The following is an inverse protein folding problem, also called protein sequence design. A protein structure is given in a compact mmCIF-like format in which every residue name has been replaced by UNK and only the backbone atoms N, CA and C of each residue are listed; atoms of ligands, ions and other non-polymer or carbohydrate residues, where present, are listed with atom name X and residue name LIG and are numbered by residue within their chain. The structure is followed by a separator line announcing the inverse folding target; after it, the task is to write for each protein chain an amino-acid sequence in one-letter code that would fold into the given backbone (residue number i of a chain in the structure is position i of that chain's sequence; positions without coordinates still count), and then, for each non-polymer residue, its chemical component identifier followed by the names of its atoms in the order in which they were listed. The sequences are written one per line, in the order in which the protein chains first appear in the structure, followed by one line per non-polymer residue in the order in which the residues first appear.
data_IF_862078678433
#
_entry.id   IF_862078678433
#
_cell.length_a   1.000
_cell.length_b   1.000
_cell.length_c   1.000
_cell.angle_alpha   90.00
_cell.angle_beta   90.00
_cell.angle_gamma   90.00
#
_symmetry.space_group_name_H-M   'P 1'
#
loop_
_entity.id
_entity.type
_entity.pdbx_description
1 polymer ?
#
# COMPACT_ATOMS: atom_id res chain seq x y z
N UNK A 1 -43.17 11.60 -51.04
CA UNK A 1 -42.55 11.79 -49.99
C UNK A 1 -42.99 10.73 -49.74
N UNK A 2 -42.28 9.44 -49.02
CA UNK A 2 -42.36 8.31 -48.96
C UNK A 2 -41.97 8.31 -47.65
N UNK A 3 -42.91 7.55 -46.13
CA UNK A 3 -42.15 7.91 -45.25
C UNK A 3 -41.76 6.12 -45.03
N UNK A 4 -40.62 5.68 -44.92
CA UNK A 4 -40.28 4.66 -44.22
C UNK A 4 -40.33 4.11 -42.52
N UNK A 5 -41.46 3.41 -42.79
CA UNK A 5 -41.64 2.59 -41.41
C UNK A 5 -40.14 1.73 -40.66
N UNK A 6 -39.74 2.24 -40.03
CA UNK A 6 -38.49 1.55 -39.67
C UNK A 6 -39.13 0.34 -38.52
N UNK A 7 -38.95 -0.69 -38.62
CA UNK A 7 -39.50 -1.96 -37.62
C UNK A 7 -38.98 -2.11 -36.75
N UNK A 8 -39.68 -2.09 -35.26
CA UNK A 8 -38.43 -2.57 -34.33
C UNK A 8 -38.67 -3.99 -33.95
N UNK A 9 -37.39 -4.07 -33.97
CA UNK A 9 -37.25 -5.63 -33.40
C UNK A 9 -37.72 -6.24 -32.27
N UNK A 10 -38.67 -7.14 -32.90
CA UNK A 10 -39.47 -7.91 -31.66
C UNK A 10 -38.66 -8.31 -30.59
N UNK A 11 -38.96 -8.40 -29.60
CA UNK A 11 -38.31 -8.26 -28.54
C UNK A 11 -38.32 -9.77 -28.26
N UNK A 12 -37.30 -10.70 -28.14
CA UNK A 12 -37.74 -12.01 -28.00
C UNK A 12 -37.68 -12.62 -26.64
N UNK A 13 -39.07 -13.54 -27.05
CA UNK A 13 -39.53 -14.00 -25.84
C UNK A 13 -38.76 -14.79 -24.64
N UNK A 14 -38.05 -14.05 -23.44
CA UNK A 14 -37.75 -14.72 -22.16
C UNK A 14 -38.55 -16.33 -22.49
N UNK A 15 -38.18 -17.44 -22.95
CA UNK A 15 -39.02 -18.37 -21.68
C UNK A 15 -39.49 -18.07 -20.35
N UNK A 16 -40.39 -18.18 -19.71
CA UNK A 16 -40.75 -17.86 -18.04
C UNK A 16 -40.01 -19.56 -18.01
N UNK A 17 -38.57 -19.38 -17.04
CA UNK A 17 -38.11 -20.48 -16.34
C UNK A 17 -38.92 -20.49 -15.17
N UNK A 18 -39.44 -21.93 -14.29
CA UNK A 18 -40.35 -22.38 -13.88
C UNK A 18 -38.92 -21.86 -11.86
N UNK A 19 -39.98 -21.59 -11.00
CA UNK A 19 -39.25 -21.56 -10.18
C UNK A 19 -37.78 -22.39 -9.21
N UNK A 20 -37.89 -23.83 -9.59
CA UNK A 20 -37.45 -25.06 -9.20
C UNK A 20 -36.31 -25.03 -10.32
N UNK A 21 -36.15 -24.54 -11.58
CA UNK A 21 -34.89 -24.62 -12.70
C UNK A 21 -34.26 -22.76 -12.62
N UNK A 22 -35.04 -21.78 -12.02
CA UNK A 22 -34.35 -21.11 -11.29
C UNK A 22 -33.55 -21.40 -10.06
N UNK A 23 -33.94 -21.88 -9.30
CA UNK A 23 -33.03 -22.41 -8.47
C UNK A 23 -31.67 -23.17 -8.15
N UNK A 24 -31.88 -24.02 -9.26
CA UNK A 24 -31.08 -25.48 -9.46
C UNK A 24 -30.03 -24.27 -10.28
N UNK A 25 -30.37 -23.44 -11.45
CA UNK A 25 -29.42 -22.59 -11.51
C UNK A 25 -28.46 -22.01 -11.15
N UNK A 26 -29.13 -21.48 -9.70
CA UNK A 26 -27.88 -20.71 -8.97
C UNK A 26 -27.09 -21.58 -7.70
N UNK A 27 -27.67 -22.88 -7.86
CA UNK A 27 -26.59 -23.95 -7.60
C UNK A 27 -25.16 -24.23 -7.78
N UNK A 28 -25.43 -24.30 -9.16
CA UNK A 28 -24.54 -24.25 -9.98
C UNK A 28 -23.45 -23.06 -10.45
N UNK A 29 -23.91 -22.07 -9.77
CA UNK A 29 -23.31 -21.05 -10.29
C UNK A 29 -21.88 -20.76 -9.59
N UNK A 30 -20.78 -20.09 -9.84
CA UNK A 30 -19.58 -20.22 -9.48
C UNK A 30 -19.71 -18.80 -9.04
N UNK A 31 -18.82 -18.51 -8.01
CA UNK A 31 -18.96 -17.11 -7.17
C UNK A 31 -18.18 -16.47 -8.73
N UNK A 32 -16.96 -16.55 -9.61
CA UNK A 32 -16.48 -16.38 -10.66
C UNK A 32 -16.95 -16.08 -11.64
N UNK A 33 -18.36 -16.88 -12.01
CA UNK A 33 -19.18 -16.75 -12.80
C UNK A 33 -20.20 -15.54 -12.33
N UNK A 34 -20.48 -15.21 -11.60
CA UNK A 34 -21.33 -14.31 -10.52
C UNK A 34 -21.21 -12.73 -11.10
N UNK A 35 -22.11 -12.28 -12.02
CA UNK A 35 -21.64 -10.88 -12.64
C UNK A 35 -23.54 -10.02 -12.28
N UNK A 36 -23.12 -9.66 -11.06
CA UNK A 36 -24.60 -9.06 -10.89
C UNK A 36 -25.12 -7.73 -11.81
N UNK A 37 -26.23 -7.39 -11.86
CA UNK A 37 -26.49 -6.14 -12.27
C UNK A 37 -27.48 -5.58 -11.10
N UNK A 38 -26.33 -4.49 -10.71
CA UNK A 38 -27.59 -3.55 -9.90
C UNK A 38 -29.07 -3.07 -9.98
N UNK A 39 -30.16 -3.16 -9.69
CA UNK A 39 -30.99 -2.88 -9.58
C UNK A 39 -31.71 -1.51 -8.78
N UNK A 40 -30.30 -0.69 -8.22
CA UNK A 40 -30.32 0.60 -7.68
C UNK A 40 -30.17 1.65 -9.03
N UNK A 41 -30.91 2.61 -9.45
CA UNK A 41 -30.58 3.65 -10.01
C UNK A 41 -29.97 5.22 -8.95
N UNK A 42 -28.68 4.38 -8.69
CA UNK A 42 -27.92 5.58 -7.83
C UNK A 42 -27.31 6.33 -8.52
N UNK A 43 -27.38 7.86 -8.39
CA UNK A 43 -26.69 9.19 -9.04
C UNK A 43 -25.06 8.79 -9.18
N UNK A 44 -24.51 8.68 -10.16
CA UNK A 44 -23.35 8.90 -10.38
C UNK A 44 -22.37 10.12 -10.33
N UNK A 45 -21.14 10.26 -9.75
CA UNK A 45 -20.31 11.24 -9.91
C UNK A 45 -19.17 10.95 -10.74
N UNK A 46 -19.23 11.97 -11.73
CA UNK A 46 -17.77 11.27 -12.45
C UNK A 46 -17.12 12.55 -12.12
N UNK A 47 -16.02 11.97 -10.84
CA UNK A 47 -14.93 12.66 -10.93
C UNK A 47 -13.88 12.46 -11.57
N UNK A 48 -13.12 13.24 -12.30
CA UNK A 48 -11.91 13.07 -13.12
C UNK A 48 -11.14 13.46 -12.75
N UNK A 49 -10.82 15.32 -12.17
CA UNK A 49 -10.21 15.87 -11.80
C UNK A 49 -10.31 16.42 -10.25
N UNK A 50 -9.72 16.56 -9.35
CA UNK A 50 -9.26 16.90 -7.85
C UNK A 50 -9.74 18.54 -7.99
N UNK A 51 -10.86 19.15 -7.22
CA UNK A 51 -11.16 20.40 -7.07
C UNK A 51 -9.90 21.63 -6.71
N UNK A 52 -8.88 20.93 -5.55
CA UNK A 52 -7.63 21.50 -5.59
C UNK A 52 -6.34 20.83 -5.77
N UNK A 53 -5.60 21.23 -5.72
CA UNK A 53 -4.16 20.10 -6.07
C UNK A 53 -3.94 19.48 -5.00
N UNK A 54 -3.45 18.22 -5.42
CA UNK A 54 -3.25 17.12 -3.97
C UNK A 54 -2.11 16.44 -4.30
N UNK A 55 -1.75 15.77 -3.59
CA UNK A 55 -0.36 15.12 -3.12
C UNK A 55 -1.11 13.20 -3.03
N UNK A 56 -0.10 12.90 -4.10
CA UNK A 56 -0.08 11.23 -3.62
C UNK A 56 0.43 10.85 -2.70
N UNK A 57 0.56 10.44 -2.09
CA UNK A 57 1.44 10.15 -0.98
C UNK A 57 1.62 8.70 -1.34
N UNK A 58 1.06 7.89 -1.94
CA UNK A 58 1.80 6.95 -1.85
C UNK A 58 1.66 5.67 -3.12
N UNK A 59 2.81 6.21 -3.69
CA UNK A 59 3.15 5.45 -5.07
C UNK A 59 4.34 4.84 -5.14
N UNK A 60 4.43 3.31 -6.08
CA UNK A 60 5.41 2.75 -5.83
C UNK A 60 6.51 3.54 -7.62
N UNK A 61 7.71 3.16 -7.74
CA UNK A 61 8.50 2.89 -9.04
C UNK A 61 7.42 2.00 -10.64
N UNK A 62 6.56 2.47 -10.84
CA UNK A 62 5.91 1.77 -11.85
C UNK A 62 6.48 2.38 -13.28
N UNK A 63 6.80 3.31 -13.78
CA UNK A 63 7.42 3.54 -14.87
C UNK A 63 9.12 3.01 -14.99
N UNK A 64 8.75 1.86 -15.58
CA UNK A 64 9.63 1.22 -16.78
C UNK A 64 10.91 1.97 -17.36
N UNK A 65 10.40 2.87 -17.91
CA UNK A 65 11.32 4.00 -18.88
C UNK A 65 11.19 5.69 -18.59
N UNK A 66 12.00 6.37 -19.69
CA UNK A 66 11.39 7.59 -19.75
C UNK A 66 9.80 7.92 -20.09
N UNK A 67 9.49 7.09 -21.34
CA UNK A 67 8.18 7.18 -21.72
C UNK A 67 6.67 7.12 -20.99
N UNK A 68 7.31 6.20 -20.07
CA UNK A 68 6.51 5.41 -18.55
C UNK A 68 6.38 6.68 -17.72
N UNK A 69 7.18 7.47 -17.37
CA UNK A 69 7.28 8.79 -16.56
C UNK A 69 6.51 9.72 -17.54
N UNK A 70 7.22 9.90 -18.42
CA UNK A 70 6.25 10.93 -19.52
C UNK A 70 4.68 11.05 -19.25
N UNK A 71 4.37 9.41 -19.15
CA UNK A 71 2.90 8.90 -19.33
C UNK A 71 2.35 9.32 -18.10
N UNK A 72 2.74 8.64 -16.75
CA UNK A 72 2.13 8.97 -15.84
C UNK A 72 2.63 10.46 -15.42
N UNK A 73 2.69 11.25 -15.52
CA UNK A 73 2.92 13.20 -15.55
C UNK A 73 1.85 13.72 -16.12
N UNK A 74 2.05 12.74 -17.15
CA UNK A 74 0.09 13.76 -18.16
C UNK A 74 -1.14 12.92 -16.98
N UNK A 75 -1.19 11.83 -16.66
CA UNK A 75 -2.05 11.81 -15.75
C UNK A 75 -2.13 12.46 -14.50
N UNK A 76 -1.39 12.25 -13.77
CA UNK A 76 -0.94 13.52 -12.31
C UNK A 76 -1.45 14.91 -12.60
N UNK A 77 -1.19 15.50 -14.20
CA UNK A 77 -1.97 16.84 -14.79
C UNK A 77 -3.00 16.65 -14.78
N UNK A 78 -3.73 15.48 -15.42
CA UNK A 78 -4.76 15.36 -15.82
C UNK A 78 -5.64 15.56 -14.69
N UNK A 79 -5.52 14.29 -13.58
CA UNK A 79 -6.37 14.39 -12.26
C UNK A 79 -6.09 15.21 -10.97
N UNK A 80 -5.51 16.60 -11.13
CA UNK A 80 -4.96 17.41 -10.58
C UNK A 80 -4.01 17.14 -9.80
N UNK A 81 -3.01 16.42 -9.76
CA UNK A 81 -1.82 15.59 -8.67
C UNK A 81 -0.47 16.47 -8.93
N UNK A 82 -0.12 17.49 -7.57
CA UNK A 82 0.51 18.35 -7.81
C UNK A 82 2.05 17.36 -7.46
N UNK A 83 2.22 16.38 -6.86
CA UNK A 83 3.45 16.29 -6.05
C UNK A 83 3.21 14.21 -6.00
N UNK A 84 3.80 13.43 -6.20
CA UNK A 84 3.69 11.89 -6.63
C UNK A 84 4.87 11.31 -5.36
N UNK A 85 4.55 10.99 -4.38
CA UNK A 85 5.52 9.94 -3.43
C UNK A 85 6.20 8.80 -4.28
N UNK A 86 7.22 8.71 -4.64
CA UNK A 86 8.03 7.18 -5.18
C UNK A 86 8.34 6.96 -4.31
N UNK A 87 7.84 5.62 -4.04
CA UNK A 87 8.62 4.93 -2.49
C UNK A 87 9.14 3.77 -3.19
N UNK A 88 10.48 3.65 -3.17
CA UNK A 88 11.09 2.78 -3.98
C UNK A 88 12.49 1.57 -2.51
N UNK A 89 11.76 1.29 -1.23
CA UNK A 89 12.47 0.86 -0.46
C UNK A 89 13.49 -0.15 -0.67
N UNK A 90 13.26 -0.64 -1.92
CA UNK A 90 14.43 -1.93 -2.46
C UNK A 90 15.66 -1.24 -3.25
N UNK A 91 16.24 -0.08 -3.28
CA UNK A 91 17.28 0.33 -3.50
C UNK A 91 17.82 1.34 -2.54
N UNK A 92 18.84 1.51 -2.46
CA UNK A 92 20.01 2.33 -1.73
C UNK A 92 21.38 2.12 -2.99
N UNK A 93 22.35 3.14 -2.70
CA UNK A 93 23.70 2.93 -3.20
C UNK A 93 23.19 3.64 -4.64
N UNK A 94 24.35 2.69 -5.26
CA UNK A 94 23.97 3.70 -6.80
C UNK A 94 22.83 3.40 -7.66
N UNK A 95 22.14 2.19 -7.31
CA UNK A 95 21.02 1.90 -7.94
C UNK A 95 19.78 2.98 -7.35
N UNK A 96 20.30 3.91 -6.25
CA UNK A 96 19.54 5.18 -5.47
C UNK A 96 19.58 5.86 -6.41
N UNK A 97 20.49 6.22 -7.01
CA UNK A 97 20.98 7.63 -8.04
C UNK A 97 20.70 6.90 -9.18
N UNK A 98 20.27 5.84 -9.83
CA UNK A 98 20.02 5.68 -11.16
C UNK A 98 18.38 5.52 -10.77
N UNK A 99 17.79 5.23 -10.13
CA UNK A 99 16.21 5.26 -9.96
C UNK A 99 15.69 6.86 -9.63
N UNK A 100 16.05 7.77 -9.09
CA UNK A 100 16.10 8.82 -9.09
C UNK A 100 16.33 9.79 -10.55
N UNK A 101 17.51 9.08 -11.27
CA UNK A 101 17.51 10.27 -12.35
C UNK A 101 16.75 10.21 -13.51
N UNK A 102 15.63 8.83 -13.62
CA UNK A 102 14.71 8.74 -14.76
C UNK A 102 13.58 9.94 -14.30
N UNK A 103 13.37 10.43 -13.91
CA UNK A 103 12.35 11.52 -13.20
C UNK A 103 13.20 12.87 -12.86
N UNK A 104 14.07 13.19 -12.60
CA UNK A 104 14.99 14.28 -12.50
C UNK A 104 14.33 15.20 -13.82
N UNK A 105 13.93 14.92 -15.21
CA UNK A 105 13.27 16.04 -16.19
C UNK A 105 12.48 16.77 -15.64
N UNK A 106 11.19 16.10 -14.77
CA UNK A 106 10.35 16.82 -13.97
C UNK A 106 10.20 17.55 -12.90
N UNK A 107 11.40 17.91 -12.53
CA UNK A 107 11.86 18.88 -11.37
C UNK A 107 10.80 18.39 -10.15
N UNK A 108 10.44 19.14 -9.20
CA UNK A 108 9.86 18.52 -7.93
C UNK A 108 8.37 17.58 -7.98
N UNK A 109 8.16 17.28 -9.18
CA UNK A 109 6.80 16.47 -9.20
C UNK A 109 6.56 15.04 -8.14
N UNK A 110 8.02 14.82 -8.28
CA UNK A 110 8.56 13.53 -7.76
C UNK A 110 8.69 13.63 -6.13
N UNK A 111 8.03 13.05 -5.32
CA UNK A 111 9.01 12.90 -3.72
C UNK A 111 9.85 11.02 -3.57
N UNK A 112 10.96 11.59 -3.94
CA UNK A 112 11.81 10.02 -3.51
C UNK A 112 11.81 9.70 -2.48
N UNK A 113 11.73 7.95 -2.27
CA UNK A 113 11.34 7.38 -0.77
C UNK A 113 12.97 6.23 -0.91
N UNK A 114 13.62 6.24 0.47
CA UNK A 114 14.82 5.75 -0.04
C UNK A 114 14.54 4.29 0.83
N UNK A 115 15.52 3.54 1.72
CA UNK A 115 15.46 1.99 2.13
C UNK A 115 16.75 2.21 3.84
N UNK A 116 16.63 1.65 4.25
CA UNK A 116 18.08 1.11 5.14
C UNK A 116 18.60 0.24 4.40
N UNK A 117 19.86 0.94 4.49
CA UNK A 117 20.82 -0.50 4.43
C UNK A 117 21.15 -1.40 5.57
N UNK A 118 20.89 -3.05 4.95
CA UNK A 118 21.08 -3.96 5.70
C UNK A 118 22.67 -4.67 5.61
N UNK A 119 23.42 -4.31 5.02
CA UNK A 119 24.51 -5.01 4.23
C UNK A 119 25.23 -5.10 5.58
N UNK A 120 25.79 -6.24 6.14
CA UNK A 120 26.68 -6.24 7.10
C UNK A 120 25.62 -5.58 8.60
N UNK A 121 24.33 -6.27 8.61
CA UNK A 121 23.69 -6.11 9.82
C UNK A 121 23.47 -6.90 10.60
N UNK A 122 24.14 -6.52 12.02
CA UNK A 122 24.75 -6.91 13.33
C UNK A 122 26.24 -7.22 13.58
N UNK A 123 26.75 -6.89 12.42
CA UNK A 123 28.48 -6.16 12.33
C UNK A 123 29.01 -5.47 13.14
N UNK A 124 29.60 -5.18 13.83
CA UNK A 124 30.58 -4.01 14.46
C UNK A 124 30.43 -3.04 13.14
N UNK A 125 30.16 -1.48 13.59
CA UNK A 125 30.06 -0.30 12.68
C UNK A 125 28.76 -0.40 11.88
N UNK A 126 28.11 -1.37 11.49
CA UNK A 126 26.50 -1.45 10.83
C UNK A 126 25.60 -0.59 10.78
N UNK A 127 25.23 0.12 12.12
CA UNK A 127 24.60 1.51 12.38
C UNK A 127 25.19 2.85 11.65
N UNK A 128 26.66 3.06 12.18
CA UNK A 128 27.15 3.94 11.64
C UNK A 128 27.42 4.04 9.91
N UNK A 129 27.64 2.77 9.48
CA UNK A 129 27.59 2.62 7.84
C UNK A 129 26.28 3.29 7.33
N UNK A 130 25.23 2.52 8.26
CA UNK A 130 23.71 2.45 7.17
C UNK A 130 23.07 3.74 7.49
N UNK A 131 23.32 4.70 8.84
CA UNK A 131 23.14 5.68 8.94
C UNK A 131 23.96 7.21 7.98
N UNK A 132 25.35 6.86 7.33
CA UNK A 132 25.75 7.28 6.72
C UNK A 132 24.90 7.34 5.34
N UNK A 133 24.56 6.30 4.93
CA UNK A 133 23.69 6.09 3.81
C UNK A 133 22.28 6.43 3.64
N UNK A 134 21.73 6.77 4.95
CA UNK A 134 20.94 7.20 5.23
C UNK A 134 20.98 8.40 4.54
N UNK A 135 21.96 9.37 5.20
CA UNK A 135 22.27 10.84 4.83
C UNK A 135 22.61 11.24 3.51
N UNK A 136 23.05 10.07 2.93
CA UNK A 136 23.67 10.06 1.42
C UNK A 136 22.08 10.61 0.34
N UNK A 137 21.05 9.38 1.11
CA UNK A 137 20.07 9.27 -0.04
C UNK A 137 19.16 10.85 0.16
N UNK A 138 19.48 11.44 1.53
CA UNK A 138 18.93 12.23 1.68
C UNK A 138 19.87 13.20 1.09
N UNK A 139 20.64 13.69 1.15
CA UNK A 139 21.33 14.57 0.36
C UNK A 139 21.19 14.44 -1.12
N UNK A 140 21.04 13.42 -1.64
CA UNK A 140 20.38 13.30 -2.66
C UNK A 140 19.01 13.73 -3.53
N UNK A 141 18.25 13.70 -2.26
CA UNK A 141 16.77 13.87 -2.32
C UNK A 141 15.65 13.34 -1.81
N UNK A 142 16.36 12.21 -1.40
CA UNK A 142 15.29 11.35 -0.36
C UNK A 142 14.44 12.32 0.79
N UNK A 143 13.17 12.16 1.04
CA UNK A 143 12.17 12.80 1.45
C UNK A 143 11.44 12.11 2.74
N UNK A 144 11.90 10.56 2.48
CA UNK A 144 11.42 9.71 3.59
C UNK A 144 12.17 8.53 3.54
N UNK A 145 11.65 7.55 4.34
CA UNK A 145 12.17 5.81 4.11
C UNK A 145 10.91 4.92 3.88
N UNK A 146 10.93 4.29 2.75
CA UNK A 146 9.34 3.41 2.98
C UNK A 146 9.35 3.02 0.97
N UNK A 147 8.18 1.66 0.89
CA UNK A 147 7.64 1.17 1.96
C UNK A 147 8.42 -0.02 2.23
N UNK A 148 8.79 0.43 3.72
CA UNK A 148 9.55 -0.53 4.39
C UNK A 148 7.94 -2.14 4.97
N UNK A 149 8.45 -3.07 4.95
CA UNK A 149 7.43 -3.75 4.94
C UNK A 149 7.74 -5.37 5.93
N UNK A 150 7.04 -5.50 7.28
CA UNK A 150 6.93 -6.18 8.01
C UNK A 150 5.32 -6.85 7.99
N UNK A 151 5.46 -8.38 7.32
CA UNK A 151 4.20 -9.31 7.24
C UNK A 151 4.29 -10.14 8.16
N UNK A 152 4.96 -10.79 9.22
CA UNK A 152 5.33 -11.59 10.36
C UNK A 152 6.38 -11.40 10.56
N UNK A 153 7.39 -12.12 9.54
CA UNK A 153 8.64 -12.57 9.67
C UNK A 153 10.19 -11.41 9.29
N UNK A 154 9.24 -9.96 10.01
CA UNK A 154 10.47 -9.17 9.91
C UNK A 154 11.58 -8.98 8.14
N UNK A 155 11.17 -9.80 7.25
CA UNK A 155 11.76 -9.66 6.16
C UNK A 155 11.66 -8.24 5.27
N UNK A 156 12.28 -7.54 4.73
CA UNK A 156 12.29 -6.10 4.28
C UNK A 156 12.81 -6.49 2.75
N UNK A 157 12.62 -5.42 1.76
CA UNK A 157 12.59 -5.81 0.75
C UNK A 157 13.86 -5.21 0.11
N UNK A 158 14.83 -4.62 1.12
CA UNK A 158 15.94 -3.36 0.72
C UNK A 158 17.20 -4.59 -0.13
N UNK A 159 17.82 -3.66 -1.12
CA UNK A 159 18.54 -3.83 -2.01
C UNK A 159 20.31 -3.20 -1.73
N UNK A 160 21.14 -3.90 -2.14
CA UNK A 160 21.39 -5.15 -2.68
C UNK A 160 21.17 -6.68 -1.52
N UNK A 161 21.10 -5.91 -0.16
CA UNK A 161 20.77 -7.00 0.84
C UNK A 161 19.45 -6.88 1.65
N UNK A 162 18.63 -7.73 1.11
CA UNK A 162 17.33 -7.47 2.44
C UNK A 162 17.09 -7.83 3.60
N UNK A 163 16.71 -7.25 4.53
CA UNK A 163 16.58 -7.35 6.03
C UNK A 163 15.69 -8.53 6.02
N UNK A 164 16.49 -9.77 7.06
CA UNK A 164 15.65 -10.54 8.01
C UNK A 164 15.78 -10.70 9.04
N UNK A 165 14.37 -11.38 9.42
CA UNK A 165 14.13 -11.34 11.12
C UNK A 165 14.46 -9.98 11.80
N UNK A 166 14.05 -8.54 11.16
CA UNK A 166 14.13 -7.37 11.74
C UNK A 166 12.49 -6.76 11.72
N UNK A 167 12.65 -6.96 13.10
CA UNK A 167 11.14 -6.21 13.17
C UNK A 167 11.16 -4.46 13.96
N UNK A 168 10.21 -3.95 13.22
CA UNK A 168 10.80 -2.55 13.96
C UNK A 168 10.97 -2.28 14.79
N UNK A 169 10.60 -2.89 15.62
CA UNK A 169 10.87 -2.44 17.48
C UNK A 169 12.27 -3.16 17.97
N UNK A 170 13.19 -3.69 17.03
CA UNK A 170 14.45 -4.02 16.93
C UNK A 170 15.44 -3.01 17.65
N UNK A 171 15.78 -3.19 18.68
CA UNK A 171 17.09 -1.93 19.12
C UNK A 171 18.03 -1.46 18.25
N UNK A 172 18.52 -2.20 17.16
CA UNK A 172 19.36 -2.08 16.28
C UNK A 172 19.14 -1.23 15.38
N UNK A 173 18.19 -0.67 15.19
CA UNK A 173 17.36 0.03 13.90
C UNK A 173 17.36 1.23 15.06
N UNK A 174 17.60 1.69 16.24
CA UNK A 174 17.17 2.49 16.90
C UNK A 174 17.99 3.96 16.28
N UNK A 175 19.63 3.78 15.84
CA UNK A 175 20.21 5.24 15.21
C UNK A 175 19.87 5.28 13.83
N UNK A 176 19.26 4.63 12.60
CA UNK A 176 18.16 4.95 11.74
C UNK A 176 16.99 6.09 11.93
N UNK A 177 16.05 5.01 12.93
CA UNK A 177 14.77 5.80 13.04
C UNK A 177 14.90 7.24 13.49
N UNK A 178 15.58 7.25 14.83
CA UNK A 178 15.97 8.43 15.24
C UNK A 178 16.65 9.33 14.82
N UNK A 179 17.76 8.79 13.85
CA UNK A 179 18.04 9.90 12.72
C UNK A 179 17.27 10.49 11.08
N UNK A 180 16.29 9.45 11.20
CA UNK A 180 14.86 10.11 10.34
C UNK A 180 14.48 11.27 10.73
N UNK A 181 14.12 11.07 12.28
CA UNK A 181 13.16 11.96 12.47
C UNK A 181 14.36 13.20 12.73
N UNK A 182 15.08 13.38 13.06
CA UNK A 182 16.46 14.48 12.79
C UNK A 182 16.08 15.23 11.75
N UNK A 183 16.17 14.34 10.98
CA UNK A 183 16.45 14.87 8.86
C UNK A 183 14.75 15.39 8.62
N UNK A 184 13.85 14.96 9.22
CA UNK A 184 12.37 15.23 9.43
C UNK A 184 12.36 14.01 8.00
N UNK A 185 12.48 13.30 7.97
CA UNK A 185 12.49 12.17 6.78
C UNK A 185 11.19 11.19 7.72
N UNK A 186 10.11 10.89 7.04
CA UNK A 186 8.93 10.46 8.04
C UNK A 186 9.52 8.63 7.22
N UNK A 187 8.91 7.69 8.08
CA UNK A 187 9.15 6.47 7.76
C UNK A 187 7.91 5.90 7.55
N UNK A 188 7.44 5.25 5.95
CA UNK A 188 6.44 4.68 5.80
C UNK A 188 6.66 3.02 5.83
N UNK A 189 5.51 2.31 6.25
CA UNK A 189 5.70 1.08 6.83
C UNK A 189 4.48 0.46 6.31
N UNK A 190 4.20 -0.75 5.73
CA UNK A 190 3.40 -1.85 5.70
C UNK A 190 3.37 -2.75 6.56
N UNK A 191 3.02 -2.56 7.95
CA UNK A 191 3.13 -3.67 8.78
C UNK A 191 1.56 -4.57 9.07
N UNK A 192 1.58 -5.66 8.98
CA UNK A 192 0.80 -7.26 8.76
C UNK A 192 0.63 -6.96 7.48
N UNK A 193 -0.51 -7.71 7.16
CA UNK A 193 -1.51 -8.08 6.30
C UNK A 193 -3.25 -7.48 7.10
N UNK A 194 -3.83 -7.52 6.24
CA UNK A 194 -5.15 -7.43 6.78
C UNK A 194 -5.46 -9.04 7.53
N UNK A 195 -6.51 -8.97 9.06
CA UNK A 195 -6.51 -10.02 9.83
C UNK A 195 -6.89 -11.37 9.17
N UNK A 196 -7.52 -11.26 8.49
CA UNK A 196 -8.00 -12.95 7.62
C UNK A 196 -6.86 -13.11 6.83
N UNK A 197 -6.25 -12.45 6.55
CA UNK A 197 -4.58 -13.18 5.61
C UNK A 197 -3.78 -14.16 6.88
N UNK A 198 -4.17 -14.28 8.22
CA UNK A 198 -3.64 -14.89 9.11
C UNK A 198 -4.47 -16.20 9.66
N UNK A 199 -5.50 -15.98 9.47
CA UNK A 199 -6.78 -16.65 9.70
C UNK A 199 -6.36 -18.24 8.84
N UNK A 200 -7.04 -19.15 9.03
CA UNK A 200 -7.28 -20.33 8.34
C UNK A 200 -7.40 -20.62 6.90
N UNK A 201 -7.72 -20.41 5.70
CA UNK A 201 -7.66 -20.62 4.22
C UNK A 201 -8.89 -21.47 4.44
N UNK A 202 -10.41 -21.57 4.82
CA UNK A 202 -11.33 -22.32 4.82
C UNK A 202 -12.65 -21.47 4.40
N UNK A 203 -13.55 -21.96 4.40
CA UNK A 203 -14.92 -21.18 3.64
C UNK A 203 -15.82 -20.40 5.26
N UNK A 204 -14.92 -20.32 6.52
CA UNK A 204 -15.46 -19.00 7.55
C UNK A 204 -14.65 -17.53 7.17
N UNK A 205 -13.60 -17.83 6.31
CA UNK A 205 -12.45 -17.31 6.06
C UNK A 205 -13.29 -15.59 5.18
N UNK A 206 -13.21 -14.71 5.71
CA UNK A 206 -14.07 -13.16 5.00
C UNK A 206 -13.23 -12.75 3.99
N UNK A 207 -12.43 -12.97 4.20
CA UNK A 207 -10.82 -12.42 3.16
C UNK A 207 -10.73 -13.79 2.11
N UNK A 208 -10.92 -15.16 2.14
CA UNK A 208 -10.23 -15.42 1.35
C UNK A 208 -10.51 -15.86 -0.14
N UNK A 209 -11.02 -14.63 -0.55
CA UNK A 209 -11.15 -14.57 -2.25
C UNK A 209 -10.30 -13.37 -2.13
N UNK A 210 -9.63 -12.90 -1.58
CA UNK A 210 -7.92 -11.94 -1.79
C UNK A 210 -6.91 -12.48 -0.88
N UNK A 211 -7.38 -13.53 0.00
CA UNK A 211 -6.29 -13.91 0.87
C UNK A 211 -5.31 -15.12 0.00
N UNK A 212 -6.23 -15.81 -0.62
CA UNK A 212 -5.48 -16.74 -0.97
C UNK A 212 -4.05 -17.00 -1.52
N UNK A 213 -3.58 -15.78 -2.15
CA UNK A 213 -2.44 -15.43 -2.77
C UNK A 213 -1.64 -14.68 -1.68
N UNK A 214 -2.18 -14.21 -0.75
CA UNK A 214 -1.64 -13.21 -0.04
C UNK A 214 -1.31 -13.94 1.52
N UNK A 215 -1.79 -15.03 1.34
CA UNK A 215 -1.94 -15.74 3.51
C UNK A 215 -0.19 -15.42 3.74
N UNK A 216 -0.58 -15.31 4.98
CA UNK A 216 0.61 -15.53 5.59
C UNK A 216 0.63 -16.65 6.53
N UNK A 217 2.09 -17.29 6.02
CA UNK A 217 2.59 -18.51 7.31
C UNK A 217 2.71 -18.68 8.13
N UNK A 218 1.93 -18.20 9.33
CA UNK A 218 2.17 -18.10 10.60
C UNK A 218 2.59 -19.46 11.40
N UNK A 219 3.38 -20.33 10.55
CA UNK A 219 3.85 -21.86 11.07
C UNK A 219 4.91 -21.62 10.92
N UNK A 220 5.40 -20.65 10.09
CA UNK A 220 6.99 -20.77 9.97
C UNK A 220 7.46 -19.94 11.26
N UNK A 221 8.81 -20.57 11.31
CA UNK A 221 9.50 -20.12 12.59
C UNK A 221 9.97 -18.58 12.70
N UNK A 222 9.63 -18.01 13.71
CA UNK A 222 9.82 -16.84 13.67
C UNK A 222 8.57 -15.80 13.61
N UNK A 223 7.69 -15.70 13.02
CA UNK A 223 6.55 -15.60 12.46
C UNK A 223 5.53 -14.79 13.82
N UNK A 224 5.71 -13.42 13.53
CA UNK A 224 5.08 -12.91 14.81
C UNK A 224 3.39 -12.68 13.90
N UNK A 225 2.39 -12.96 14.90
CA UNK A 225 1.18 -13.01 14.27
C UNK A 225 0.70 -11.43 14.13
N UNK A 226 -0.71 -11.42 13.60
CA UNK A 226 -1.22 -10.00 14.01
C UNK A 226 -1.10 -8.94 14.69
N UNK A 227 -1.78 -9.41 16.26
CA UNK A 227 -1.43 -8.84 16.87
C UNK A 227 -0.43 -8.87 17.71
N UNK A 228 0.65 -9.33 17.35
CA UNK A 228 1.95 -9.70 18.06
C UNK A 228 2.65 -7.73 17.05
N UNK A 229 2.52 -8.07 15.56
CA UNK A 229 3.02 -6.85 14.98
C UNK A 229 2.30 -5.75 15.66
N UNK A 230 0.67 -5.60 15.70
CA UNK A 230 0.04 -4.41 16.15
C UNK A 230 1.12 -3.60 17.17
N UNK A 231 1.54 -5.13 18.47
CA UNK A 231 2.20 -4.32 19.41
C UNK A 231 3.51 -4.34 19.20
N UNK A 232 4.18 -4.81 18.09
CA UNK A 232 5.37 -3.94 17.68
C UNK A 232 5.67 -2.77 17.77
N UNK A 233 4.45 -2.24 16.68
CA UNK A 233 4.36 -0.98 15.84
C UNK A 233 3.86 0.29 16.73
N UNK A 234 3.34 -0.22 17.50
CA UNK A 234 3.02 1.00 19.17
C UNK A 234 4.41 0.80 20.02
N UNK A 235 4.85 0.10 20.07
CA UNK A 235 6.01 -0.37 20.80
C UNK A 235 7.45 0.65 19.99
N UNK A 236 7.30 0.67 18.82
CA UNK A 236 8.02 1.40 17.83
C UNK A 236 7.73 3.69 18.60
N UNK A 237 6.45 3.53 17.88
CA UNK A 237 5.73 4.87 17.74
C UNK A 237 5.99 5.55 19.59
N UNK A 238 5.97 4.60 20.26
CA UNK A 238 6.42 5.50 21.35
C UNK A 238 7.91 5.30 22.01
N UNK A 239 8.72 4.55 21.44
CA UNK A 239 10.28 4.27 21.11
C UNK A 239 10.65 5.81 21.12
N UNK A 240 9.95 5.88 19.50
CA UNK A 240 10.71 7.08 18.42
C UNK A 240 9.57 8.51 18.72
N UNK A 241 9.41 8.93 19.74
CA UNK A 241 8.43 10.13 19.19
C UNK A 241 8.62 11.55 18.52
N UNK A 242 10.13 11.41 18.26
CA UNK A 242 10.76 12.36 17.15
C UNK A 242 10.60 12.13 15.51
N UNK A 243 10.01 10.93 15.57
CA UNK A 243 10.19 10.33 14.11
C UNK A 243 8.68 9.99 13.65
N UNK A 244 8.66 10.84 12.59
CA UNK A 244 6.82 10.52 12.28
C UNK A 244 6.75 9.20 11.36
N UNK A 245 6.36 8.79 11.48
CA UNK A 245 5.61 7.39 10.73
C UNK A 245 4.37 7.76 10.21
N UNK A 246 4.05 6.85 8.70
CA UNK A 246 3.19 6.71 7.99
C UNK A 246 2.70 5.10 8.12
N UNK A 247 1.98 4.58 8.45
CA UNK A 247 1.33 3.54 8.60
C UNK A 247 0.45 3.12 7.25
N UNK A 248 0.57 2.22 6.15
CA UNK A 248 0.23 1.59 5.08
C UNK A 248 -1.51 1.49 5.03
N UNK A 249 -2.14 1.79 4.46
CA UNK A 249 -3.31 0.64 4.26
C UNK A 249 -4.17 1.02 5.51
N UNK A 250 -4.10 1.76 6.40
CA UNK A 250 -5.23 1.93 7.77
C UNK A 250 -4.49 0.97 8.28
N UNK A 251 -3.27 0.84 8.04
CA UNK A 251 -2.12 0.07 9.35
C UNK A 251 -3.13 -1.38 9.35
N UNK A 252 -3.80 -1.91 7.81
CA UNK A 252 -4.02 -3.31 7.77
C UNK A 252 -5.53 -3.35 9.39
N UNK A 253 -6.08 -2.23 9.66
CA UNK A 253 -6.79 -2.13 10.96
C UNK A 253 -8.21 -2.18 10.04
N UNK A 254 -8.17 -2.14 8.76
CA UNK A 254 -9.69 -1.66 8.59
C UNK A 254 -11.07 -2.91 8.88
N UNK A 255 -10.71 -3.77 9.50
CA UNK A 255 -11.74 -4.43 10.49
C UNK A 255 -12.39 -3.28 12.06
N UNK A 256 -11.22 -2.86 11.70
CA UNK A 256 -11.51 -2.19 13.42
C UNK A 256 -11.29 -0.67 13.62
N UNK A 257 -11.81 0.10 12.86
CA UNK A 257 -11.39 2.14 12.64
C UNK A 257 -11.39 2.52 14.07
N UNK A 258 -12.17 2.00 15.13
CA UNK A 258 -12.27 2.68 16.08
C UNK A 258 -11.37 2.32 16.99
N UNK A 259 -10.27 1.32 17.21
CA UNK A 259 -9.03 1.06 17.45
C UNK A 259 -8.21 1.67 16.74
N UNK A 260 -7.76 1.67 16.01
CA UNK A 260 -7.16 2.98 14.75
C UNK A 260 -7.26 4.45 15.13
N UNK A 261 -8.74 4.89 15.57
CA UNK A 261 -8.77 5.92 15.75
C UNK A 261 -8.04 6.89 17.28
N UNK A 262 -8.58 5.68 18.12
CA UNK A 262 -7.42 5.53 19.72
C UNK A 262 -5.92 5.49 19.25
N UNK A 263 -5.48 5.09 18.09
CA UNK A 263 -4.14 4.87 18.30
C UNK A 263 -3.66 6.14 17.35
N UNK A 264 -4.15 6.62 16.67
CA UNK A 264 -4.21 8.24 16.10
C UNK A 264 -4.08 9.15 17.27
N UNK A 265 -5.28 9.48 17.85
CA UNK A 265 -5.38 10.01 19.19
C UNK A 265 -4.15 10.25 19.78
N UNK A 266 -4.10 8.87 20.61
CA UNK A 266 -2.68 8.66 21.08
C UNK A 266 -1.50 8.72 21.27
N UNK A 267 -1.19 8.93 19.88
CA UNK A 267 0.56 8.94 19.15
C UNK A 267 0.49 9.55 18.06
N UNK A 268 1.08 11.37 18.38
CA UNK A 268 0.67 12.45 17.48
C UNK A 268 1.69 11.91 16.41
N UNK A 269 2.82 11.59 16.66
CA UNK A 269 3.45 10.94 15.37
C UNK A 269 3.57 9.78 14.18
N UNK A 270 2.15 9.28 14.34
CA UNK A 270 1.15 8.41 13.59
C UNK A 270 0.90 9.07 12.77
N UNK A 271 0.93 8.92 11.35
CA UNK A 271 -0.27 8.97 9.91
C UNK A 271 -0.48 7.53 9.88
N UNK A 272 -1.68 7.36 9.15
CA UNK A 272 -1.72 6.61 7.92
C UNK A 272 -2.30 7.15 6.53
N UNK A 273 -1.97 5.97 5.29
CA UNK A 273 -2.93 6.48 4.04
C UNK A 273 -3.39 5.21 3.66
N UNK A 274 -4.67 5.38 3.15
CA UNK A 274 -5.77 5.24 2.46
C UNK A 274 -5.54 4.03 1.44
N UNK A 275 -4.22 3.87 0.55
CA UNK A 275 -3.85 2.97 -0.44
C UNK A 275 -4.33 1.77 -0.58
N UNK A 276 -4.79 1.44 -1.45
CA UNK A 276 -5.73 0.00 -1.44
C UNK A 276 -7.00 -0.46 -1.07
N UNK A 277 -7.07 0.71 -0.14
CA UNK A 277 -8.70 1.02 0.76
C UNK A 277 -9.47 1.86 0.42
N UNK A 278 -9.86 2.19 -0.91
CA UNK A 278 -10.94 2.97 -0.97
C UNK A 278 -12.25 2.64 -1.30
N UNK A 279 -12.74 1.46 -0.93
CA UNK A 279 -14.10 0.47 -0.14
C UNK A 279 -14.25 1.16 1.17
N UNK A 280 -13.44 1.04 1.93
CA UNK A 280 -13.18 0.99 3.05
C UNK A 280 -13.34 2.83 4.15
N UNK A 281 -13.02 3.46 2.80
CA UNK A 281 -12.86 5.21 3.14
C UNK A 281 -14.27 5.77 2.51
N UNK A 282 -15.23 4.82 1.84
CA UNK A 282 -16.46 5.17 1.57
C UNK A 282 -17.68 4.57 2.43
N UNK A 283 -17.46 4.09 3.32
CA UNK A 283 -18.02 3.45 4.49
C UNK A 283 -18.83 4.45 5.57
#
# INVERSE_FOLDING_TARGET
MTIALLGIPAAGSVSAQSLEERKAAVQELRLKDYEPRSVFRIPRTDVRRAKFPVVDMHSHDYAADDAGVAAWVRTLDSCNIRYSSVMHCEWIGAPFEEYIRKYRPYGDRFLFWGCFDYTGFGEPGWAERAVRELERCHALGARGVGEMVDKGLGDTYARPVPGRGIHLDDPRLRPLIERCGELGMPVSIHIAEPIWMYEPLDRHNDGLMNGADWAVDTSAEGCRGYEELMATFERALAAYPGTTFIACHYLNMNQDLERLGTLLDRYPNLYVDIAGRAGESAA
#
